data_IF_470518576987
#
_entry.id   IF_470518576987
#
_cell.length_a   1.000
_cell.length_b   1.000
_cell.length_c   1.000
_cell.angle_alpha   90.00
_cell.angle_beta   90.00
_cell.angle_gamma   90.00
#
_symmetry.space_group_name_H-M   'P 1'
#
loop_
_entity.id
_entity.type
_entity.pdbx_description
1 polymer ?
#
# COMPACT_ATOMS: atom_id res chain seq x y z
N UNK A 1 16.42 10.16 29.33
CA UNK A 1 15.17 10.53 29.32
C UNK A 1 14.61 10.32 27.86
N UNK A 2 13.37 9.76 27.46
CA UNK A 2 13.44 9.35 25.97
C UNK A 2 11.89 10.63 26.02
N UNK A 3 11.86 10.86 24.52
CA UNK A 3 11.28 11.77 23.93
C UNK A 3 10.42 11.55 23.19
N UNK A 4 9.52 11.24 23.56
CA UNK A 4 8.04 10.61 22.04
C UNK A 4 7.26 12.08 22.01
N UNK A 5 8.23 12.75 21.05
CA UNK A 5 7.30 14.18 20.89
C UNK A 5 7.34 14.14 19.17
N UNK A 6 6.29 13.85 18.68
CA UNK A 6 5.37 13.53 17.47
C UNK A 6 5.07 14.70 16.52
N UNK A 7 6.19 15.32 15.62
CA UNK A 7 5.88 15.87 14.41
C UNK A 7 5.94 15.12 13.21
N UNK A 8 6.54 14.40 12.76
CA UNK A 8 5.94 13.14 11.22
C UNK A 8 5.79 12.05 11.74
N UNK A 9 4.00 12.13 10.70
CA UNK A 9 3.60 11.31 10.75
C UNK A 9 3.16 10.31 9.31
N UNK A 10 2.53 9.19 9.65
CA UNK A 10 1.98 8.45 8.70
C UNK A 10 0.73 7.43 9.33
N UNK A 11 0.09 6.97 8.14
CA UNK A 11 -1.26 6.02 8.26
C UNK A 11 -0.84 5.39 7.45
N UNK A 12 -1.31 3.91 7.42
CA UNK A 12 -0.63 3.27 6.81
C UNK A 12 -1.80 2.02 6.51
N UNK A 13 -2.45 1.27 5.52
CA UNK A 13 -3.30 0.04 5.60
C UNK A 13 -2.33 -1.42 4.92
N UNK A 14 -1.95 -2.12 6.00
CA UNK A 14 -1.18 -3.42 5.77
C UNK A 14 -2.03 -4.73 5.52
N UNK A 15 -2.34 -5.51 4.78
CA UNK A 15 -3.25 -6.60 4.08
C UNK A 15 -4.30 -6.58 4.56
N UNK A 16 -5.37 -5.56 4.36
CA UNK A 16 -6.73 -5.08 5.12
C UNK A 16 -7.68 -4.94 4.24
N UNK A 17 -7.10 -4.21 3.43
CA UNK A 17 -8.10 -3.91 2.02
C UNK A 17 -8.30 -4.59 0.74
N UNK A 18 -9.09 -5.12 0.30
CA UNK A 18 -9.37 -5.97 -0.43
C UNK A 18 -8.84 -6.02 -2.06
N UNK A 19 -8.69 -4.57 -2.61
CA UNK A 19 -7.97 -4.17 -3.60
C UNK A 19 -6.67 -3.40 -3.67
N UNK A 20 -6.00 -2.77 -2.10
CA UNK A 20 -4.92 -2.25 -1.75
C UNK A 20 -4.10 -3.10 -0.83
N UNK A 21 -3.33 -4.12 -0.91
CA UNK A 21 -2.52 -4.84 -0.10
C UNK A 21 -2.08 -3.84 0.85
N UNK A 22 -1.43 -2.67 -0.03
CA UNK A 22 -0.80 -1.51 0.70
C UNK A 22 -1.40 -0.40 0.63
N UNK A 23 -1.61 0.52 1.29
CA UNK A 23 -1.86 2.43 1.21
C UNK A 23 -1.05 3.40 2.66
N UNK A 24 -0.23 4.12 2.58
CA UNK A 24 0.22 4.80 2.86
C UNK A 24 -0.16 6.50 2.55
N UNK A 25 -0.33 7.18 4.05
CA UNK A 25 -0.08 8.50 3.51
C UNK A 25 0.55 8.91 4.71
N UNK A 26 1.12 9.76 4.38
CA UNK A 26 2.85 10.03 5.30
C UNK A 26 2.72 12.14 5.16
N UNK A 27 3.27 12.25 6.65
CA UNK A 27 3.73 13.73 6.18
C UNK A 27 5.26 13.76 6.61
N UNK A 28 6.05 14.42 5.57
CA UNK A 28 7.50 14.75 5.81
C UNK A 28 7.30 16.20 6.60
N UNK A 29 7.93 16.78 7.55
CA UNK A 29 8.02 17.44 8.28
C UNK A 29 9.84 17.54 8.35
N UNK A 30 9.97 18.92 8.10
CA UNK A 30 11.27 19.34 7.41
C UNK A 30 11.19 21.42 7.58
N UNK A 31 12.57 21.69 7.79
CA UNK A 31 12.67 22.80 7.32
C UNK A 31 12.17 23.39 6.14
N UNK A 32 11.34 23.95 5.31
CA UNK A 32 11.54 24.68 4.35
C UNK A 32 12.38 25.45 3.00
N UNK A 33 13.43 25.30 3.98
CA UNK A 33 14.45 25.85 3.26
C UNK A 33 15.64 24.46 3.06
N UNK A 34 15.45 23.17 3.69
CA UNK A 34 16.31 22.34 3.47
C UNK A 34 16.35 21.80 1.85
N UNK A 35 17.31 21.88 1.12
CA UNK A 35 17.47 21.19 -0.14
C UNK A 35 16.84 19.73 0.20
N UNK A 36 15.54 19.28 -0.97
CA UNK A 36 14.78 18.07 -1.37
C UNK A 36 14.56 18.33 -2.59
N UNK A 37 14.37 16.99 -3.11
CA UNK A 37 13.86 16.46 -4.69
C UNK A 37 11.96 15.86 -4.43
N UNK A 38 11.53 16.21 -4.75
CA UNK A 38 10.08 15.90 -4.68
C UNK A 38 10.35 14.15 -5.26
N UNK A 39 9.00 13.48 -4.95
CA UNK A 39 8.86 11.90 -5.13
C UNK A 39 9.38 12.11 -6.88
N UNK A 40 10.02 11.17 -7.53
CA UNK A 40 10.39 10.87 -8.92
C UNK A 40 11.75 9.51 -8.72
N UNK A 41 11.22 8.90 -10.15
CA UNK A 41 12.29 7.88 -10.37
C UNK A 41 14.07 8.60 -10.07
N UNK A 42 14.78 7.94 -9.43
CA UNK A 42 15.97 7.87 -9.24
C UNK A 42 16.87 7.40 -10.59
N UNK A 43 18.29 8.17 -10.46
CA UNK A 43 19.23 7.29 -11.60
C UNK A 43 19.22 6.65 -11.68
N UNK A 44 19.09 5.46 -12.68
CA UNK A 44 19.03 4.59 -12.98
C UNK A 44 17.89 3.72 -12.92
N UNK A 45 16.80 4.46 -12.59
CA UNK A 45 15.00 3.82 -12.96
C UNK A 45 14.83 2.95 -11.83
N UNK A 46 15.52 2.19 -10.55
CA UNK A 46 15.23 1.18 -9.98
C UNK A 46 14.38 2.04 -8.29
N UNK A 47 14.78 3.21 -7.87
CA UNK A 47 13.86 3.74 -6.50
C UNK A 47 12.96 4.69 -7.30
N UNK A 48 11.65 4.51 -7.20
CA UNK A 48 10.77 5.68 -6.93
C UNK A 48 10.47 6.27 -5.54
N UNK A 49 11.22 7.52 -5.43
CA UNK A 49 10.71 8.23 -3.76
C UNK A 49 11.47 9.65 -3.86
N UNK A 50 11.03 10.24 -2.75
CA UNK A 50 12.04 11.72 -2.66
C UNK A 50 12.97 11.66 -1.74
N UNK A 51 13.81 12.36 -2.46
CA UNK A 51 15.35 12.70 -1.80
C UNK A 51 15.81 13.64 -1.08
N UNK A 52 16.55 13.56 -0.41
CA UNK A 52 17.00 14.86 0.71
C UNK A 52 18.70 15.21 0.20
N UNK A 53 18.90 16.13 -0.32
CA UNK A 53 19.71 16.55 -1.02
C UNK A 53 20.95 17.35 -0.23
N UNK A 54 20.74 17.38 1.16
CA UNK A 54 21.84 17.18 1.99
C UNK A 54 22.62 16.14 2.29
N UNK A 55 22.02 15.27 2.83
CA UNK A 55 22.23 14.04 3.21
C UNK A 55 22.07 12.57 2.53
N UNK A 56 21.43 13.04 1.24
CA UNK A 56 21.29 12.20 0.07
C UNK A 56 20.56 10.61 0.10
N UNK A 57 19.72 10.80 1.49
CA UNK A 57 18.81 9.48 1.54
C UNK A 57 17.37 9.64 1.59
N UNK A 58 16.25 9.20 1.63
CA UNK A 58 15.04 9.14 1.59
C UNK A 58 14.34 9.19 2.54
N UNK A 59 13.48 9.56 2.67
CA UNK A 59 12.13 9.52 3.83
C UNK A 59 10.81 8.14 3.41
N UNK A 60 10.97 8.19 2.19
CA UNK A 60 9.98 6.84 1.47
C UNK A 60 10.16 6.97 0.28
N UNK A 61 10.63 5.37 0.16
CA UNK A 61 10.74 5.39 -1.59
C UNK A 61 9.82 3.90 -1.62
N UNK A 62 9.76 3.40 -2.91
CA UNK A 62 9.90 1.94 -2.96
C UNK A 62 10.63 1.73 -4.08
N UNK A 63 10.83 0.42 -4.62
CA UNK A 63 11.57 0.04 -5.87
C UNK A 63 10.86 -1.15 -7.14
N UNK A 64 11.18 -1.51 -7.93
CA UNK A 64 10.37 -1.99 -9.00
C UNK A 64 10.04 -3.71 -9.06
N UNK A 65 10.83 -3.90 -7.84
CA UNK A 65 11.29 -5.42 -7.04
C UNK A 65 10.06 -5.06 -6.04
N UNK A 66 9.23 -4.43 -5.46
CA UNK A 66 7.90 -4.58 -4.60
C UNK A 66 8.72 -4.41 -3.27
N UNK A 67 9.75 -3.41 -2.97
CA UNK A 67 10.31 -3.24 -1.70
C UNK A 67 9.85 -1.70 -1.20
N UNK A 68 9.58 -1.68 -0.63
CA UNK A 68 8.99 -0.49 0.56
C UNK A 68 9.41 -0.24 1.61
N UNK A 69 10.12 1.50 1.81
CA UNK A 69 10.58 1.66 2.91
C UNK A 69 11.27 2.94 3.76
N UNK A 70 9.90 3.10 4.19
CA UNK A 70 9.95 4.89 5.24
C UNK A 70 9.93 4.78 6.63
N UNK A 71 10.56 5.93 7.13
CA UNK A 71 11.06 6.06 8.48
C UNK A 71 10.65 6.88 8.96
N UNK A 72 10.56 7.07 10.64
CA UNK A 72 10.30 8.43 11.07
C UNK A 72 11.92 8.82 11.76
N UNK A 73 12.36 10.02 12.42
CA UNK A 73 13.17 10.47 12.92
C UNK A 73 12.74 10.71 14.69
N UNK A 74 13.27 9.96 15.46
CA UNK A 74 13.00 10.18 16.62
C UNK A 74 13.81 11.84 17.55
N UNK A 75 12.58 12.54 17.54
CA UNK A 75 13.30 13.52 18.83
C UNK A 75 13.85 13.24 19.90
N UNK A 76 15.25 13.81 19.90
CA UNK A 76 16.20 13.88 21.08
C UNK A 76 16.95 15.03 20.88
N UNK A 77 17.15 15.44 22.55
CA UNK A 77 17.59 16.53 23.33
C UNK A 77 19.48 16.61 22.89
N UNK A 78 20.01 15.44 23.07
CA UNK A 78 20.76 14.73 23.04
C UNK A 78 21.39 14.04 21.59
N UNK A 79 21.55 14.68 20.30
CA UNK A 79 22.07 13.74 19.16
C UNK A 79 23.79 13.43 19.32
N UNK A 80 23.96 12.61 18.68
CA UNK A 80 25.16 12.33 18.23
C UNK A 80 25.64 12.94 16.63
N UNK A 81 26.61 13.47 16.94
CA UNK A 81 27.02 15.00 15.84
C UNK A 81 27.35 14.09 14.79
N UNK A 82 28.56 12.99 14.92
CA UNK A 82 28.84 11.93 13.99
C UNK A 82 28.12 10.68 13.47
N UNK A 83 26.65 10.77 13.92
CA UNK A 83 26.22 9.42 13.56
C UNK A 83 25.60 9.45 12.23
N UNK A 84 25.87 8.73 11.47
CA UNK A 84 25.03 8.45 10.11
C UNK A 84 23.53 8.71 9.79
N UNK A 85 23.54 9.49 8.83
CA UNK A 85 22.40 9.89 8.64
C UNK A 85 20.96 8.59 8.16
N UNK A 86 19.67 9.05 8.87
CA UNK A 86 19.11 7.76 9.06
C UNK A 86 17.97 7.76 7.61
N UNK A 87 18.03 8.67 6.93
CA UNK A 87 17.59 8.77 6.03
C UNK A 87 18.23 7.62 4.69
N UNK A 88 19.76 7.17 5.14
CA UNK A 88 20.60 5.87 4.54
C UNK A 88 19.84 4.99 4.75
N UNK A 89 19.00 4.62 6.07
CA UNK A 89 18.64 3.09 6.64
C UNK A 89 17.57 2.52 5.32
N UNK A 90 16.34 3.54 4.76
CA UNK A 90 15.29 2.88 4.22
C UNK A 90 16.13 2.71 2.21
N UNK A 91 16.91 3.58 2.20
CA UNK A 91 17.64 3.36 0.71
C UNK A 91 18.78 1.83 0.70
N UNK A 92 19.42 2.00 1.86
CA UNK A 92 20.23 0.34 2.04
C UNK A 92 19.40 -0.73 1.90
N UNK A 93 18.03 -0.83 2.83
CA UNK A 93 17.32 -2.08 2.48
C UNK A 93 16.39 -2.13 0.99
N UNK A 94 16.60 -1.03 0.50
CA UNK A 94 16.12 -0.70 -0.78
C UNK A 94 17.23 -1.60 -2.18
N UNK A 95 18.35 -0.85 -2.19
CA UNK A 95 19.39 -1.22 -2.91
C UNK A 95 19.80 -3.01 -2.46
N UNK A 96 19.48 -3.34 -1.34
CA UNK A 96 19.87 -4.70 -0.96
C UNK A 96 19.46 -5.82 -1.79
N UNK A 97 19.62 -7.02 -1.48
CA UNK A 97 18.74 -8.08 -2.15
C UNK A 97 18.46 -8.90 -0.84
N UNK A 98 18.11 -8.39 0.59
CA UNK A 98 17.98 -9.01 1.20
C UNK A 98 16.13 -9.04 1.68
N UNK A 99 15.50 -9.74 2.14
CA UNK A 99 14.35 -9.40 3.07
C UNK A 99 14.39 -8.68 3.98
N UNK A 100 13.18 -8.16 4.24
CA UNK A 100 13.13 -6.98 5.32
C UNK A 100 13.77 -8.20 6.63
N UNK A 101 13.33 -8.88 7.00
CA UNK A 101 13.62 -9.94 7.84
C UNK A 101 15.11 -10.05 7.91
N UNK A 102 15.60 -10.02 7.23
CA UNK A 102 17.92 -10.64 7.05
C UNK A 102 18.14 -9.29 7.43
N UNK A 103 17.35 -8.04 6.90
CA UNK A 103 18.37 -6.73 6.46
C UNK A 103 17.99 -6.41 8.08
N UNK A 104 16.76 -6.64 9.10
CA UNK A 104 16.28 -6.40 10.17
C UNK A 104 17.32 -6.67 11.00
N UNK A 105 17.67 -8.38 11.01
CA UNK A 105 18.53 -8.82 11.66
C UNK A 105 20.14 -8.45 11.22
N UNK A 106 20.70 -8.07 10.88
CA UNK A 106 21.40 -7.35 10.40
C UNK A 106 21.50 -6.09 10.79
N UNK A 107 20.72 -5.12 10.80
CA UNK A 107 20.55 -3.78 11.01
C UNK A 107 20.85 -3.05 12.79
N UNK A 108 20.26 -3.89 13.07
CA UNK A 108 20.38 -4.38 15.14
C UNK A 108 21.95 -4.20 15.15
N UNK A 109 22.53 -5.07 14.60
CA UNK A 109 24.25 -4.88 14.92
C UNK A 109 24.57 -3.63 15.10
N UNK A 110 24.29 -2.42 13.84
CA UNK A 110 24.56 -1.46 13.79
C UNK A 110 23.87 -0.17 14.04
N UNK A 111 23.11 -0.42 14.80
CA UNK A 111 22.18 0.58 14.81
C UNK A 111 22.45 1.93 15.92
N UNK A 112 23.50 1.83 16.80
CA UNK A 112 24.17 2.16 17.55
C UNK A 112 24.81 3.81 16.36
N UNK A 113 25.38 3.31 15.72
CA UNK A 113 25.39 4.29 14.70
C UNK A 113 25.07 5.43 14.06
N UNK A 114 23.41 5.40 14.46
CA UNK A 114 22.13 6.35 13.92
C UNK A 114 21.80 6.82 15.30
N UNK A 115 21.57 8.42 14.94
CA UNK A 115 20.38 8.75 15.98
C UNK A 115 18.65 8.34 16.08
N UNK A 116 18.07 8.21 16.94
CA UNK A 116 17.06 7.91 17.36
C UNK A 116 15.95 7.62 15.71
N UNK A 117 15.69 6.64 15.82
CA UNK A 117 14.92 6.33 14.09
C UNK A 117 13.69 5.13 14.22
N UNK A 118 12.83 5.51 13.84
CA UNK A 118 11.55 4.20 13.69
C UNK A 118 11.61 3.85 12.04
N UNK A 119 11.73 3.05 11.75
CA UNK A 119 11.95 2.53 10.25
C UNK A 119 11.06 1.05 10.03
N UNK A 120 10.07 1.47 8.74
CA UNK A 120 9.37 0.49 8.04
C UNK A 120 9.84 0.06 7.22
N UNK A 121 10.37 -1.40 7.22
CA UNK A 121 10.68 -2.24 5.77
C UNK A 121 9.61 -3.12 5.16
N UNK A 122 8.75 -3.02 4.07
CA UNK A 122 8.05 -3.69 3.23
C UNK A 122 8.50 -4.54 2.07
N UNK A 123 8.13 -5.61 2.03
CA UNK A 123 8.39 -6.60 0.96
C UNK A 123 7.31 -7.51 0.74
N UNK A 124 6.65 -6.58 -0.24
CA UNK A 124 5.16 -7.59 -0.99
C UNK A 124 5.77 -8.69 -1.64
N UNK A 125 6.61 -9.30 -2.34
CA UNK A 125 7.05 -10.08 -2.40
C UNK A 125 6.29 -11.65 -1.57
N UNK A 126 7.26 -11.33 -0.32
CA UNK A 126 6.81 -12.22 0.82
C UNK A 126 6.09 -11.87 1.55
N UNK A 127 5.48 -10.54 1.57
CA UNK A 127 4.16 -10.07 2.14
C UNK A 127 4.32 -10.19 3.69
N UNK A 128 5.63 -9.33 3.93
CA UNK A 128 6.22 -9.42 4.78
C UNK A 128 6.30 -7.81 5.55
N UNK A 129 5.90 -7.22 6.78
CA UNK A 129 6.70 -5.95 6.90
C UNK A 129 7.44 -6.02 8.64
N UNK A 130 8.31 -5.04 8.51
CA UNK A 130 8.96 -5.07 9.51
C UNK A 130 8.80 -3.54 10.32
N UNK A 131 8.86 -3.38 11.54
CA UNK A 131 9.08 -2.26 12.09
C UNK A 131 10.60 -2.64 13.03
N UNK A 132 11.50 -1.61 13.01
CA UNK A 132 12.69 -1.66 13.41
C UNK A 132 13.28 0.00 14.42
N UNK A 133 13.36 -0.12 15.41
CA UNK A 133 13.83 1.07 16.14
C UNK A 133 14.87 0.92 17.10
N UNK A 134 15.60 1.86 17.38
CA UNK A 134 16.73 2.02 18.21
C UNK A 134 16.42 2.52 19.30
N UNK A 135 15.42 2.79 19.58
CA UNK A 135 14.51 3.44 21.14
C UNK A 135 13.64 1.98 21.46
N UNK A 136 13.22 2.80 22.75
CA UNK A 136 14.15 3.55 23.73
C UNK A 136 15.75 3.35 24.34
N UNK A 137 16.56 4.45 24.70
CA UNK A 137 17.94 4.21 25.02
C UNK A 137 18.31 3.52 26.33
N UNK A 138 18.67 2.59 25.72
CA UNK A 138 19.09 1.82 26.96
C UNK A 138 18.30 0.12 27.10
N UNK A 139 17.62 0.26 25.90
CA UNK A 139 17.12 -1.03 25.77
C UNK A 139 17.71 -1.66 24.11
N UNK A 140 17.38 -3.14 24.50
CA UNK A 140 18.08 -3.91 23.03
C UNK A 140 16.97 -2.90 21.63
N UNK A 141 17.09 -2.96 20.76
CA UNK A 141 16.49 -2.40 19.56
C UNK A 141 15.08 -3.24 19.47
N UNK A 142 14.30 -2.74 19.25
CA UNK A 142 13.04 -3.28 18.85
C UNK A 142 12.89 -3.42 17.74
N UNK A 143 12.72 -5.05 17.26
CA UNK A 143 12.10 -5.59 15.62
C UNK A 143 11.15 -6.60 15.86
N UNK A 144 10.40 -6.21 15.22
CA UNK A 144 8.83 -6.45 14.88
C UNK A 144 8.16 -6.58 13.78
N UNK A 145 7.90 -7.98 13.80
CA UNK A 145 7.00 -8.18 12.46
C UNK A 145 5.40 -7.21 12.67
N UNK A 146 5.55 -6.00 11.85
CA UNK A 146 4.10 -5.59 11.74
C UNK A 146 2.65 -6.59 11.09
N UNK A 147 1.55 -7.16 12.00
CA UNK A 147 0.53 -7.85 11.36
C UNK A 147 -0.27 -6.82 10.57
N UNK A 148 -0.85 -7.71 9.76
CA UNK A 148 -2.24 -6.89 9.11
C UNK A 148 -3.24 -5.87 9.88
N UNK A 149 -3.47 -4.65 9.31
CA UNK A 149 -3.92 -4.11 10.44
C UNK A 149 -3.91 -2.61 9.69
N UNK A 150 -4.98 -1.82 10.36
CA UNK A 150 -4.63 -0.26 10.37
C UNK A 150 -3.88 0.67 11.18
N UNK A 151 -2.56 0.79 10.95
CA UNK A 151 -1.26 1.37 11.65
C UNK A 151 -0.81 2.73 11.62
N UNK A 152 -0.46 3.61 12.57
CA UNK A 152 0.11 4.59 12.89
C UNK A 152 1.34 4.77 13.19
N UNK A 153 2.23 5.55 12.41
CA UNK A 153 3.95 5.80 12.45
C UNK A 153 3.79 7.28 12.95
N UNK A 154 4.43 7.57 13.85
CA UNK A 154 5.01 9.42 14.46
C UNK A 154 6.54 8.80 14.72
N UNK A 155 6.99 9.69 15.24
CA UNK A 155 8.15 9.75 16.20
C UNK A 155 8.67 9.24 17.26
N UNK A 156 7.07 8.29 18.18
CA UNK A 156 7.06 7.93 18.43
C UNK A 156 7.16 6.31 18.40
N UNK A 157 7.09 5.55 19.19
CA UNK A 157 7.18 3.79 19.28
C UNK A 157 5.67 3.76 18.03
N UNK A 158 6.18 2.72 17.45
CA UNK A 158 4.60 2.29 16.29
C UNK A 158 3.28 2.22 16.91
N UNK A 159 2.34 3.11 17.04
CA UNK A 159 0.48 3.13 17.35
C UNK A 159 0.83 3.52 18.64
N UNK A 160 1.77 4.23 18.92
CA UNK A 160 2.03 5.12 20.42
C UNK A 160 0.27 6.16 20.53
N UNK A 161 0.40 6.07 21.96
CA UNK A 161 -1.56 6.10 21.98
C UNK A 161 -1.54 8.04 21.88
N UNK A 162 -0.77 9.14 21.18
CA UNK A 162 -0.80 10.01 20.92
C UNK A 162 -2.25 10.65 20.54
N UNK A 163 -2.89 11.84 21.05
CA UNK A 163 -4.21 12.21 20.70
C UNK A 163 -4.01 12.87 18.85
N UNK A 164 -3.03 12.81 18.49
CA UNK A 164 -2.99 13.24 16.83
C UNK A 164 -3.09 11.54 16.27
N UNK A 165 -1.94 10.42 16.65
CA UNK A 165 -1.71 9.35 15.93
C UNK A 165 -3.40 8.98 16.27
N UNK A 166 -4.32 8.85 17.63
CA UNK A 166 -5.62 8.21 17.52
C UNK A 166 -6.49 8.71 16.96
N UNK A 167 -6.54 10.24 16.21
CA UNK A 167 -7.34 10.79 15.74
C UNK A 167 -7.24 10.48 14.09
N UNK A 168 -5.98 10.59 13.51
CA UNK A 168 -5.53 9.93 12.58
C UNK A 168 -6.16 8.48 11.97
N UNK A 169 -5.79 8.15 12.87
CA UNK A 169 -6.09 6.66 13.04
C UNK A 169 -7.53 6.23 12.92
N UNK A 170 -8.43 7.16 13.53
CA UNK A 170 -9.63 6.94 13.66
C UNK A 170 -10.30 7.54 12.35
N UNK A 171 -9.99 8.53 12.03
CA UNK A 171 -10.28 9.37 10.92
C UNK A 171 -10.50 8.57 9.47
N UNK A 172 -8.76 8.12 9.17
CA UNK A 172 -8.39 6.99 8.41
C UNK A 172 -9.44 6.13 8.22
N UNK A 173 -9.21 5.24 9.25
CA UNK A 173 -10.08 3.77 9.37
C UNK A 173 -11.57 4.29 8.73
N UNK A 174 -12.31 5.24 9.37
CA UNK A 174 -13.48 5.91 9.11
C UNK A 174 -13.88 5.98 7.48
N UNK A 175 -12.92 7.07 6.90
CA UNK A 175 -13.20 7.54 5.28
C UNK A 175 -12.91 6.08 4.63
N UNK A 176 -11.92 5.31 4.82
CA UNK A 176 -11.54 4.24 3.97
C UNK A 176 -12.44 3.27 4.01
N UNK A 177 -13.69 3.51 5.13
CA UNK A 177 -14.74 2.55 5.10
C UNK A 177 -16.00 3.51 4.60
N UNK A 178 -15.63 4.32 3.76
CA UNK A 178 -16.76 5.34 3.10
C UNK A 178 -16.43 4.84 1.31
N UNK A 179 -15.53 4.42 1.12
CA UNK A 179 -15.14 3.70 0.02
C UNK A 179 -15.65 2.54 -0.77
N UNK A 180 -16.33 2.17 -1.85
CA UNK A 180 -16.99 0.90 -2.04
C UNK A 180 -15.39 0.29 -2.57
N UNK A 181 -15.32 -1.16 -1.68
CA UNK A 181 -14.62 -2.20 -2.49
C UNK A 181 -13.73 -2.54 -3.47
N UNK A 182 -14.56 -2.12 -4.22
CA UNK A 182 -14.39 -2.06 -6.19
C UNK A 182 -13.95 -1.18 -6.81
N UNK A 183 -13.84 -0.16 -5.60
CA UNK A 183 -13.85 1.54 -6.23
C UNK A 183 -12.43 2.51 -5.91
N UNK A 184 -11.83 2.79 -7.11
CA UNK A 184 -10.29 3.39 -7.23
C UNK A 184 -10.32 4.28 -5.66
N UNK A 185 -9.14 4.25 -4.76
CA UNK A 185 -9.40 4.77 -4.08
C UNK A 185 -8.62 6.37 -3.84
N UNK A 186 -9.58 7.45 -3.60
CA UNK A 186 -9.41 8.88 -3.93
C UNK A 186 -8.10 9.82 -3.33
N UNK A 187 -6.87 9.10 -3.84
CA UNK A 187 -5.50 9.43 -3.16
C UNK A 187 -5.15 11.04 -2.38
N UNK A 188 -5.70 11.73 -3.62
CA UNK A 188 -5.60 13.28 -3.30
C UNK A 188 -6.60 13.72 -2.36
N UNK A 189 -7.76 13.32 -2.37
CA UNK A 189 -9.02 13.70 -1.20
C UNK A 189 -8.52 13.12 -0.12
N UNK A 190 -7.88 12.08 0.39
CA UNK A 190 -7.86 11.39 1.69
C UNK A 190 -6.38 12.46 2.13
N UNK A 191 -5.70 12.68 1.22
CA UNK A 191 -4.47 13.54 1.97
C UNK A 191 -5.00 15.04 1.93
N UNK A 192 -6.07 15.76 1.26
CA UNK A 192 -6.65 16.91 1.65
C UNK A 192 -7.86 16.82 2.88
N UNK A 193 -8.39 15.62 3.43
CA UNK A 193 -9.17 15.36 4.55
C UNK A 193 -8.25 14.65 5.87
N UNK A 194 -7.56 14.23 5.68
CA UNK A 194 -6.62 14.04 7.21
C UNK A 194 -5.37 14.57 7.15
N UNK A 195 -4.55 14.69 5.90
CA UNK A 195 -2.95 15.34 6.60
C UNK A 195 -3.03 16.58 6.44
N UNK A 196 -3.97 17.22 6.53
CA UNK A 196 -3.83 18.99 6.49
C UNK A 196 -4.42 18.82 8.01
N UNK A 197 -5.17 18.15 9.08
CA UNK A 197 -5.43 18.67 10.36
C UNK A 197 -4.11 19.68 10.78
N UNK A 198 -4.95 20.56 11.16
CA UNK A 198 -3.82 21.58 12.09
C UNK A 198 -4.38 21.64 13.66
N UNK A 199 -5.11 20.60 14.13
CA UNK A 199 -5.48 20.64 15.47
C UNK A 199 -4.49 20.17 16.63
N UNK A 200 -4.55 21.25 17.80
CA UNK A 200 -2.94 20.93 18.25
C UNK A 200 -3.56 19.99 19.52
N UNK A 201 -2.68 19.51 20.28
CA UNK A 201 -3.33 18.52 21.90
C UNK A 201 -3.35 19.71 22.59
N UNK A 202 -3.89 19.49 23.73
CA UNK A 202 -4.34 20.01 24.78
C UNK A 202 -2.75 20.23 25.50
N UNK A 203 -2.51 21.08 26.39
CA UNK A 203 -1.62 20.41 27.12
C UNK A 203 -1.61 19.84 27.60
N UNK A 204 -2.32 19.52 29.13
CA UNK A 204 -2.14 18.17 30.21
C UNK A 204 -1.91 16.80 29.20
N UNK A 205 -1.96 16.88 27.68
CA UNK A 205 -1.57 15.92 26.65
C UNK A 205 -0.46 15.53 26.52
N UNK A 206 0.32 17.04 26.57
CA UNK A 206 2.12 17.22 25.62
C UNK A 206 2.63 16.26 27.05
N UNK A 207 3.77 16.12 26.31
CA UNK A 207 4.56 14.92 27.50
C UNK A 207 5.49 16.04 28.39
N UNK A 208 5.77 17.41 28.03
CA UNK A 208 6.38 18.37 29.09
C UNK A 208 8.46 18.11 28.75
N UNK A 209 8.30 17.57 27.99
CA UNK A 209 9.79 17.19 27.39
C UNK A 209 10.87 18.51 27.15
N UNK A 210 10.15 19.78 26.02
CA UNK A 210 10.49 21.10 25.53
C UNK A 210 9.84 21.59 25.75
N UNK A 211 10.10 23.06 25.51
CA UNK A 211 9.59 24.27 26.41
C UNK A 211 7.88 24.18 25.40
N UNK A 212 6.60 24.25 26.52
CA UNK A 212 5.40 24.46 25.70
C UNK A 212 4.92 25.08 24.18
N UNK A 213 5.69 25.88 23.75
CA UNK A 213 5.20 27.01 22.85
C UNK A 213 5.85 25.66 21.78
N UNK A 214 7.00 24.76 21.52
CA UNK A 214 7.70 24.42 20.58
C UNK A 214 6.68 22.79 20.61
N UNK A 215 6.38 22.08 21.92
CA UNK A 215 5.57 20.81 21.90
C UNK A 215 3.89 21.20 21.73
N UNK A 216 3.57 22.73 21.66
CA UNK A 216 1.87 22.55 21.43
C UNK A 216 2.41 22.96 19.94
N UNK A 217 3.15 23.81 19.14
CA UNK A 217 3.24 23.75 17.37
C UNK A 217 3.65 22.46 17.04
N UNK A 218 3.97 21.32 17.22
CA UNK A 218 4.41 19.92 16.65
C UNK A 218 3.85 19.67 16.72
N UNK A 219 2.01 19.84 17.40
CA UNK A 219 1.43 18.22 18.29
C UNK A 219 0.05 18.24 16.75
N UNK A 220 0.24 19.21 16.02
CA UNK A 220 -0.53 18.54 14.66
C UNK A 220 -0.36 17.87 13.82
N UNK A 221 -1.36 17.31 12.60
CA UNK A 221 -0.72 16.44 11.64
C UNK A 221 -0.29 17.04 10.69
N UNK A 222 -0.88 18.47 10.31
CA UNK A 222 0.09 19.29 9.73
C UNK A 222 0.49 20.38 10.32
N UNK A 223 2.14 20.30 10.44
CA UNK A 223 2.73 21.07 11.53
C UNK A 223 2.97 22.35 10.28
N UNK A 224 3.10 23.42 11.19
CA UNK A 224 3.71 24.37 10.58
C UNK A 224 4.22 25.65 12.22
N UNK A 225 5.56 25.77 11.58
CA UNK A 225 6.16 26.82 13.02
C UNK A 225 7.35 27.50 12.84
N UNK A 226 6.89 28.56 12.91
CA UNK A 226 8.65 30.03 12.55
C UNK A 226 9.39 29.81 13.68
N UNK A 227 10.38 29.64 13.22
CA UNK A 227 11.64 29.26 14.09
C UNK A 227 13.03 30.20 14.08
N UNK A 228 13.70 30.05 14.87
CA UNK A 228 14.76 31.76 14.39
C UNK A 228 15.40 31.31 13.07
N UNK A 229 15.71 29.89 12.65
CA UNK A 229 16.30 29.29 11.97
C UNK A 229 15.67 29.41 10.42
N UNK A 230 14.14 29.73 10.39
CA UNK A 230 13.58 29.53 9.20
C UNK A 230 12.24 28.99 9.69
N UNK A 231 11.36 28.86 8.90
CA UNK A 231 9.87 27.90 8.46
C UNK A 231 10.27 26.65 8.92
N UNK A 232 9.76 26.00 9.96
CA UNK A 232 9.89 24.61 9.78
C UNK A 232 8.23 23.69 10.17
N UNK A 233 8.25 22.46 9.09
CA UNK A 233 6.71 22.09 9.13
C UNK A 233 6.82 21.31 8.04
N UNK A 234 5.46 20.99 7.90
CA UNK A 234 5.05 19.85 6.88
C UNK A 234 5.02 20.49 5.50
N UNK A 235 6.35 19.73 4.86
CA UNK A 235 6.96 20.34 3.52
C UNK A 235 6.58 19.13 2.43
N UNK A 236 6.12 17.88 2.46
CA UNK A 236 5.41 17.03 1.45
C UNK A 236 4.39 16.36 2.08
N UNK A 237 3.34 15.90 1.39
CA UNK A 237 2.32 14.86 2.00
C UNK A 237 2.06 13.80 0.97
N UNK A 238 2.36 12.69 1.15
CA UNK A 238 2.53 11.42 0.11
C UNK A 238 1.70 10.52 0.57
N UNK A 239 0.57 10.24 -0.58
CA UNK A 239 0.21 8.74 -0.58
C UNK A 239 0.26 7.69 -1.78
N UNK A 240 0.53 6.77 -1.28
CA UNK A 240 1.38 5.56 -1.93
C UNK A 240 -0.18 4.54 -1.94
N UNK A 241 -0.24 4.31 -2.90
CA UNK A 241 -1.24 2.75 -3.30
C UNK A 241 -0.63 1.83 -3.59
N UNK A 242 -0.79 0.58 -3.14
CA UNK A 242 -0.28 -0.54 -3.91
C UNK A 242 -1.50 -1.07 -4.51
N UNK A 243 -1.78 -1.51 -5.44
CA UNK A 243 -2.77 -2.77 -5.44
C UNK A 243 -2.71 -4.13 -5.39
N UNK A 244 -3.24 -5.22 -6.05
CA UNK A 244 -3.73 -6.76 -5.60
C UNK A 244 -2.71 -6.96 -6.90
N UNK A 245 -3.18 -6.41 -8.11
CA UNK A 245 -2.69 -6.34 -9.42
C UNK A 245 -1.05 -6.20 -9.24
N UNK A 246 0.07 -5.60 -8.39
CA UNK A 246 1.14 -5.01 -7.50
C UNK A 246 1.72 -3.87 -8.82
N UNK A 247 0.14 -3.08 -8.83
CA UNK A 247 0.60 -1.48 -9.36
C UNK A 247 0.56 -0.43 -8.63
N UNK A 248 1.68 0.69 -8.54
CA UNK A 248 2.18 1.15 -7.50
C UNK A 248 1.75 2.49 -7.66
N UNK A 249 0.66 3.32 -7.39
CA UNK A 249 0.35 4.93 -8.00
C UNK A 249 0.83 5.96 -6.45
N UNK A 250 1.86 6.91 -6.72
CA UNK A 250 1.58 8.05 -6.01
C UNK A 250 1.20 9.27 -6.54
N UNK A 251 0.89 9.81 -5.16
CA UNK A 251 -0.03 11.23 -5.71
C UNK A 251 1.31 12.02 -4.40
N UNK A 252 1.60 13.28 -4.48
CA UNK A 252 2.45 13.74 -3.98
C UNK A 252 1.88 15.64 -3.71
N UNK A 253 1.84 16.19 -2.56
CA UNK A 253 1.51 17.73 -2.66
C UNK A 253 2.47 18.23 -1.82
N UNK A 254 3.47 18.87 -1.97
CA UNK A 254 4.92 19.42 -1.80
C UNK A 254 5.03 20.96 -1.87
N UNK A 255 5.92 21.25 -1.00
CA UNK A 255 6.30 23.21 -1.17
C UNK A 255 7.67 23.08 -2.14
N UNK A 256 7.60 23.99 -2.86
CA UNK A 256 8.81 24.08 -3.23
C UNK A 256 8.71 26.14 -3.82
N UNK A 257 9.60 26.30 -3.53
CA UNK A 257 9.67 28.59 -3.34
C UNK A 257 8.54 28.95 -2.81
N UNK A 258 8.08 28.71 -1.59
CA UNK A 258 6.64 28.85 -1.05
C UNK A 258 5.43 28.99 -1.52
N UNK A 259 5.65 28.15 -2.80
CA UNK A 259 4.25 27.48 -2.96
C UNK A 259 4.11 25.96 -3.03
N UNK A 260 2.95 25.89 -2.57
CA UNK A 260 2.32 24.57 -2.77
C UNK A 260 1.96 23.84 -4.51
N UNK A 261 3.22 22.55 -4.64
CA UNK A 261 3.00 21.84 -6.22
C UNK A 261 1.77 20.81 -5.83
N UNK A 262 1.41 19.98 -7.19
CA UNK A 262 0.96 18.32 -7.24
C UNK A 262 1.91 17.47 -8.06
N UNK A 263 1.95 16.72 -7.66
CA UNK A 263 2.44 15.18 -8.71
C UNK A 263 1.50 14.34 -8.69
N UNK A 264 0.62 13.69 -9.26
CA UNK A 264 0.21 12.75 -9.68
C UNK A 264 0.93 11.59 -10.79
N UNK A 265 0.28 10.37 -10.13
CA UNK A 265 0.34 9.25 -11.62
C UNK A 265 2.04 9.13 -12.01
N UNK A 266 3.27 8.92 -11.53
CA UNK A 266 4.16 8.87 -11.74
C UNK A 266 4.50 7.69 -12.35
N UNK A 267 3.49 6.42 -12.54
CA UNK A 267 2.73 5.50 -13.37
C UNK A 267 3.12 5.21 -14.67
N UNK A 268 2.82 6.44 -15.57
CA UNK A 268 2.75 6.12 -16.54
C UNK A 268 3.86 5.29 -17.58
N UNK A 269 4.89 4.56 -17.29
CA UNK A 269 5.44 3.67 -18.01
C UNK A 269 5.85 2.20 -17.57
N UNK A 270 5.79 1.68 -16.27
CA UNK A 270 6.04 0.43 -15.71
C UNK A 270 5.67 -0.24 -14.57
N UNK A 271 4.55 -1.40 -14.78
CA UNK A 271 4.42 -2.51 -13.36
C UNK A 271 5.51 -2.49 -12.23
N UNK A 272 5.16 -2.77 -11.38
CA UNK A 272 6.65 -3.76 -10.53
C UNK A 272 6.36 -4.43 -10.89
N UNK A 273 7.51 -5.03 -11.13
CA UNK A 273 7.84 -6.56 -11.27
C UNK A 273 8.47 -7.22 -9.93
N UNK A 274 7.34 -7.47 -9.71
CA UNK A 274 7.69 -8.32 -8.04
C UNK A 274 7.43 -10.08 -8.82
N UNK A 275 9.16 -10.45 -8.07
CA UNK A 275 9.26 -12.45 -8.86
C UNK A 275 8.47 -12.76 -7.63
N UNK A 276 7.53 -13.34 -7.98
CA UNK A 276 7.07 -14.85 -7.02
C UNK A 276 7.92 -15.16 -6.46
N UNK A 277 7.93 -15.49 -5.41
CA UNK A 277 8.34 -16.76 -5.18
C UNK A 277 8.06 -18.07 -5.49
N UNK A 278 8.90 -18.97 -5.60
CA UNK A 278 8.47 -20.46 -6.29
C UNK A 278 7.42 -20.86 -5.48
N UNK A 279 6.14 -21.45 -6.11
CA UNK A 279 4.83 -21.60 -5.39
C UNK A 279 4.95 -22.81 -4.51
N UNK A 280 5.51 -22.43 -3.19
CA UNK A 280 5.01 -23.47 -2.36
C UNK A 280 3.90 -23.62 -2.37
N UNK A 281 3.41 -25.35 -2.47
CA UNK A 281 2.12 -25.83 -2.80
C UNK A 281 0.72 -25.02 -2.19
N UNK A 282 0.15 -24.71 -3.16
CA UNK A 282 -1.32 -23.98 -2.43
C UNK A 282 -1.72 -25.03 -1.63
N UNK A 283 -2.42 -24.98 -0.60
CA UNK A 283 -2.75 -26.16 0.17
C UNK A 283 -4.18 -26.25 -0.49
N UNK A 284 -4.06 -27.36 -0.42
CA UNK A 284 -5.65 -28.28 -1.42
C UNK A 284 -6.72 -27.64 -1.03
N UNK A 285 -7.53 -26.76 -1.65
CA UNK A 285 -8.52 -25.96 -1.88
C UNK A 285 -9.83 -27.01 -1.80
N UNK A 286 -10.70 -27.62 -0.45
CA UNK A 286 -11.62 -28.49 -0.65
C UNK A 286 -12.59 -28.87 -2.52
N UNK A 287 -12.41 -29.10 -2.91
CA UNK A 287 -12.54 -29.85 -4.41
C UNK A 287 -14.72 -29.10 -4.46
N UNK A 288 -14.91 -29.99 -3.24
CA UNK A 288 -16.23 -29.71 -2.70
C UNK A 288 -17.08 -28.61 -2.66
N UNK A 289 -15.90 -27.39 -2.36
CA UNK A 289 -16.39 -25.87 -2.11
C UNK A 289 -17.34 -25.47 -3.13
N UNK A 290 -18.66 -25.01 -3.37
CA UNK A 290 -18.51 -23.82 -4.34
C UNK A 290 -18.11 -23.17 -4.57
N UNK A 291 -18.03 -23.01 -5.97
CA UNK A 291 -17.28 -21.99 -6.52
C UNK A 291 -17.85 -20.88 -6.90
N UNK A 292 -17.67 -19.27 -6.59
CA UNK A 292 -18.28 -18.03 -6.75
C UNK A 292 -18.78 -17.61 -7.67
N UNK A 293 -19.93 -17.46 -8.30
CA UNK A 293 -20.51 -16.80 -9.25
C UNK A 293 -20.06 -15.66 -10.21
N UNK A 294 -19.84 -15.41 -10.93
CA UNK A 294 -19.23 -14.37 -11.84
C UNK A 294 -20.32 -13.08 -11.37
N UNK A 295 -19.70 -11.76 -11.56
CA UNK A 295 -20.77 -10.38 -11.46
C UNK A 295 -20.93 -9.79 -12.51
N UNK A 296 -21.72 -9.13 -12.23
CA UNK A 296 -22.43 -8.26 -13.62
C UNK A 296 -21.95 -8.16 -14.98
N UNK A 297 -20.61 -7.73 -14.34
CA UNK A 297 -19.46 -7.57 -15.39
C UNK A 297 -18.88 -8.40 -16.16
N UNK A 298 -18.94 -9.69 -15.45
CA UNK A 298 -18.20 -10.83 -16.42
C UNK A 298 -19.56 -11.54 -17.18
N UNK A 299 -20.37 -11.15 -16.61
CA UNK A 299 -22.29 -12.00 -17.04
C UNK A 299 -22.14 -11.28 -18.55
N UNK A 300 -21.72 -9.85 -18.79
CA UNK A 300 -21.65 -8.95 -19.84
C UNK A 300 -20.38 -9.38 -20.68
N UNK A 301 -19.20 -9.86 -20.17
CA UNK A 301 -18.34 -10.42 -20.85
C UNK A 301 -18.19 -11.82 -21.45
N UNK A 302 -19.31 -12.46 -20.87
CA UNK A 302 -19.51 -13.77 -21.40
C UNK A 302 -20.54 -13.51 -22.60
N UNK A 303 -20.88 -12.51 -23.32
CA UNK A 303 -22.04 -12.19 -24.57
C UNK A 303 -20.92 -11.43 -25.04
N UNK A 304 -20.43 -10.26 -24.76
CA UNK A 304 -19.42 -9.41 -24.96
C UNK A 304 -18.57 -10.16 -25.81
N UNK A 305 -17.77 -11.34 -25.75
CA UNK A 305 -16.72 -11.79 -25.71
C UNK A 305 -17.46 -12.50 -27.16
N UNK A 306 -18.17 -12.91 -27.15
CA UNK A 306 -18.94 -13.89 -28.40
C UNK A 306 -18.97 -12.86 -29.48
N UNK A 307 -19.93 -11.92 -29.41
CA UNK A 307 -20.57 -10.86 -30.33
C UNK A 307 -18.59 -10.00 -30.67
N UNK A 308 -17.58 -9.64 -30.05
CA UNK A 308 -16.94 -9.24 -30.24
C UNK A 308 -15.87 -9.98 -31.14
N UNK A 309 -15.58 -11.33 -31.03
CA UNK A 309 -14.82 -12.46 -31.59
C UNK A 309 -15.70 -12.71 -33.02
N UNK A 310 -17.11 -12.55 -33.68
CA UNK A 310 -17.60 -12.91 -34.40
C UNK A 310 -17.80 -11.31 -35.18
N UNK A 311 -17.49 -9.78 -34.66
CA UNK A 311 -16.85 -8.73 -35.34
C UNK A 311 -15.58 -8.82 -35.63
N UNK A 312 -14.64 -9.65 -35.06
CA UNK A 312 -13.46 -9.45 -34.79
C UNK A 312 -12.54 -10.69 -35.28
N UNK A 313 -12.79 -11.48 -36.38
CA UNK A 313 -12.52 -12.73 -37.06
C UNK A 313 -11.11 -12.91 -36.22
N UNK A 314 -10.03 -12.00 -37.10
CA UNK A 314 -8.59 -12.36 -37.08
C UNK A 314 -7.94 -11.51 -35.62
N UNK A 315 -9.06 -11.01 -33.89
CA UNK A 315 -8.56 -10.94 -33.44
C UNK A 315 -7.81 -11.93 -32.38
N UNK A 316 -6.37 -12.19 -32.51
CA UNK A 316 -6.49 -13.09 -31.36
C UNK A 316 -5.88 -12.85 -29.84
N UNK A 317 -5.94 -11.53 -29.82
CA UNK A 317 -5.66 -10.46 -28.29
C UNK A 317 -6.84 -10.66 -27.75
N UNK A 318 -6.57 -11.63 -26.35
CA UNK A 318 -7.27 -11.72 -25.46
C UNK A 318 -7.47 -10.19 -24.55
N UNK A 319 -6.40 -9.70 -24.54
CA UNK A 319 -5.94 -7.86 -24.02
C UNK A 319 -6.54 -7.23 -24.59
N UNK A 320 -6.78 -6.90 -25.79
CA UNK A 320 -7.77 -6.54 -26.75
C UNK A 320 -8.94 -6.49 -26.70
N UNK A 321 -9.42 -7.87 -26.55
CA UNK A 321 -11.41 -8.12 -26.32
C UNK A 321 -11.48 -7.72 -24.65
N UNK A 322 -10.55 -7.43 -23.87
CA UNK A 322 -10.57 -7.27 -22.25
C UNK A 322 -10.79 -5.81 -22.43
N UNK A 323 -10.26 -4.92 -23.16
CA UNK A 323 -10.17 -3.21 -23.22
C UNK A 323 -11.36 -2.69 -23.93
N UNK A 324 -11.84 -3.53 -24.93
CA UNK A 324 -12.78 -3.17 -25.68
C UNK A 324 -14.29 -3.67 -24.84
N UNK A 325 -14.17 -4.55 -24.12
CA UNK A 325 -15.29 -4.96 -23.16
C UNK A 325 -15.41 -3.94 -21.78
N UNK A 326 -14.50 -3.55 -21.25
CA UNK A 326 -14.35 -2.48 -20.61
C UNK A 326 -14.80 -0.76 -20.72
N UNK A 327 -13.95 -0.87 -21.96
CA UNK A 327 -14.70 0.95 -22.56
C UNK A 327 -16.19 0.77 -22.72
N UNK A 328 -16.65 -0.45 -23.19
CA UNK A 328 -18.02 -0.70 -23.62
C UNK A 328 -18.89 -0.69 -22.45
N UNK A 329 -18.50 -1.33 -21.35
CA UNK A 329 -19.45 -1.39 -20.32
C UNK A 329 -19.08 -0.23 -19.27
N UNK A 330 -18.29 0.58 -19.64
CA UNK A 330 -18.47 2.27 -18.70
C UNK A 330 -18.80 3.14 -19.32
N UNK A 331 -19.16 2.86 -20.94
CA UNK A 331 -20.49 3.71 -21.54
C UNK A 331 -21.85 3.38 -21.69
N UNK A 332 -22.18 2.16 -21.29
CA UNK A 332 -23.37 2.07 -20.90
C UNK A 332 -23.78 2.51 -19.84
N UNK A 333 -25.44 2.65 -20.08
CA UNK A 333 -26.06 3.27 -18.95
C UNK A 333 -26.58 2.16 -18.10
N UNK A 334 -27.26 2.48 -17.08
CA UNK A 334 -27.83 1.43 -16.29
C UNK A 334 -29.04 0.80 -16.20
N UNK A 335 -29.70 1.44 -17.11
CA UNK A 335 -30.95 0.69 -17.80
C UNK A 335 -30.10 -0.42 -18.87
N UNK A 336 -29.21 -0.41 -19.63
CA UNK A 336 -28.18 -1.24 -20.35
C UNK A 336 -27.45 -2.22 -19.54
N UNK A 337 -27.45 -2.46 -18.30
CA UNK A 337 -26.53 -2.90 -17.00
C UNK A 337 -27.45 -3.48 -16.60
N UNK A 338 -28.78 -3.23 -16.45
CA UNK A 338 -29.64 -3.86 -15.37
C UNK A 338 -29.92 -5.30 -15.82
N UNK A 339 -29.75 -5.74 -17.32
CA UNK A 339 -29.94 -7.01 -17.19
C UNK A 339 -29.16 -8.00 -16.79
N UNK A 340 -27.74 -7.35 -16.98
CA UNK A 340 -26.65 -8.24 -16.26
C UNK A 340 -26.72 -8.44 -14.98
N UNK A 341 -26.54 -7.00 -14.39
CA UNK A 341 -26.85 -7.30 -12.57
C UNK A 341 -28.18 -8.15 -12.18
N UNK A 342 -29.61 -8.51 -13.14
CA UNK A 342 -30.53 -9.18 -12.29
C UNK A 342 -29.85 -10.83 -13.19
N UNK A 343 -28.92 -10.66 -13.76
CA UNK A 343 -28.63 -12.27 -13.82
C UNK A 343 -27.46 -12.64 -12.92
N UNK A 344 -26.49 -11.32 -12.63
CA UNK A 344 -25.61 -11.58 -12.05
C UNK A 344 -26.24 -12.34 -10.20
N UNK A 345 -27.05 -11.14 -9.96
CA UNK A 345 -27.88 -11.26 -8.46
C UNK A 345 -28.44 -12.64 -8.24
N UNK A 346 -29.08 -13.09 -9.58
CA UNK A 346 -29.94 -14.42 -10.10
C UNK A 346 -28.96 -15.74 -9.17
N UNK A 347 -27.49 -15.70 -10.02
CA UNK A 347 -26.37 -16.40 -9.53
C UNK A 347 -25.78 -16.40 -7.99
N UNK A 348 -26.06 -15.30 -7.92
CA UNK A 348 -25.53 -15.52 -6.77
C UNK A 348 -26.33 -15.63 -5.71
N UNK A 349 -27.67 -15.66 -5.49
CA UNK A 349 -28.96 -16.22 -5.07
C UNK A 349 -28.56 -17.52 -4.96
N UNK A 350 -28.92 -18.09 -5.88
CA UNK A 350 -28.29 -19.66 -6.51
C UNK A 350 -27.70 -20.40 -5.37
N UNK A 351 -26.09 -19.58 -6.17
CA UNK A 351 -24.76 -19.74 -5.00
C UNK A 351 -24.75 -19.57 -3.40
N UNK A 352 -25.44 -18.37 -2.96
CA UNK A 352 -25.79 -18.54 -1.34
C UNK A 352 -26.73 -19.52 -0.76
N UNK A 353 -27.69 -20.02 -1.64
CA UNK A 353 -28.43 -21.43 -1.06
C UNK A 353 -27.23 -23.02 -1.10
N UNK A 354 -26.45 -22.79 -2.86
CA UNK A 354 -25.89 -24.39 -2.63
C UNK A 354 -24.75 -24.09 -1.44
N UNK A 355 -24.12 -22.42 -1.12
CA UNK A 355 -23.10 -22.75 0.12
C UNK A 355 -23.60 -22.75 1.53
N UNK A 356 -24.64 -22.42 1.38
CA UNK A 356 -25.74 -22.71 3.05
C UNK A 356 -26.34 -24.19 2.94
N UNK A 357 -26.32 -24.93 2.04
CA UNK A 357 -26.34 -26.41 2.02
C UNK A 357 -24.78 -27.37 1.93
N UNK A 358 -23.86 -26.37 1.53
CA UNK A 358 -22.62 -27.22 1.95
C UNK A 358 -22.17 -26.86 3.17
N UNK A 359 -22.21 -25.97 3.64
CA UNK A 359 -21.71 -25.32 4.81
C UNK A 359 -22.95 -26.51 5.67
N UNK A 360 -24.11 -26.48 5.79
CA UNK A 360 -24.98 -27.66 6.38
C UNK A 360 -24.33 -28.23 6.39
N UNK A 361 -23.92 -29.74 5.34
CA UNK A 361 -23.27 -30.89 5.26
C UNK A 361 -22.13 -31.04 5.97
N UNK A 362 -21.07 -29.96 5.53
CA UNK A 362 -19.87 -30.10 6.60
C UNK A 362 -20.38 -30.14 7.79
N UNK A 363 -20.99 -29.50 8.77
CA UNK A 363 -21.44 -29.09 10.18
C UNK A 363 -22.22 -30.21 10.69
N UNK A 364 -22.67 -31.24 10.07
CA UNK A 364 -23.25 -32.98 10.72
C UNK A 364 -22.25 -33.47 10.11
N UNK A 365 -21.06 -33.69 10.11
CA UNK A 365 -20.48 -34.65 10.02
C UNK A 365 -20.15 -35.26 8.77
N UNK A 366 -20.48 -35.67 8.13
CA UNK A 366 -20.97 -36.65 6.86
C UNK A 366 -19.64 -36.70 6.04
N UNK A 367 -18.68 -36.82 6.11
CA UNK A 367 -17.60 -37.89 5.82
C UNK A 367 -18.82 -39.10 4.76
N UNK A 368 -19.26 -38.76 4.02
CA UNK A 368 -20.06 -40.00 2.87
C UNK A 368 -19.45 -39.60 1.25
N UNK A 369 -18.48 -40.15 0.49
CA UNK A 369 -18.76 -40.37 -0.86
C UNK A 369 -19.91 -41.46 -1.06
N UNK A 370 -20.57 -40.06 -2.06
CA UNK A 370 -21.47 -40.53 -2.70
C UNK A 370 -21.26 -39.81 -3.76
N UNK A 371 -21.40 -40.78 -4.67
CA UNK A 371 -20.76 -41.09 -6.15
C UNK A 371 -22.29 -41.09 -7.20
N UNK A 372 -22.02 -39.72 -8.52
CA UNK A 372 -23.16 -39.61 -9.11
C UNK A 372 -24.52 -38.94 -8.91
N UNK A 373 -24.65 -37.45 -9.43
CA UNK A 373 -25.53 -37.42 -10.33
C UNK A 373 -24.52 -36.28 -11.51
N UNK A 374 -25.46 -36.71 -12.66
CA UNK A 374 -24.73 -36.51 -14.02
C UNK A 374 -25.96 -35.60 -14.71
N UNK A 375 -25.40 -34.45 -14.95
CA UNK A 375 -26.27 -33.42 -15.50
C UNK A 375 -25.00 -32.34 -16.27
N UNK A 376 -25.27 -33.15 -17.31
CA UNK A 376 -24.77 -32.72 -18.45
C UNK A 376 -24.91 -31.24 -19.04
N UNK A 377 -23.48 -30.07 -19.18
CA UNK A 377 -24.16 -28.94 -19.99
C UNK A 377 -22.65 -29.09 -20.51
N UNK A 378 -22.78 -29.08 -21.80
CA UNK A 378 -22.18 -29.19 -22.87
C UNK A 378 -20.58 -28.32 -23.11
N UNK A 379 -19.59 -29.25 -22.92
CA UNK A 379 -17.79 -28.98 -23.79
C UNK A 379 -18.24 -28.07 -24.57
N UNK A 380 -17.14 -27.34 -24.38
CA UNK A 380 -16.16 -26.62 -25.80
C UNK A 380 -14.79 -26.51 -25.11
N UNK A 381 -14.04 -27.45 -24.56
CA UNK A 381 -12.97 -27.44 -24.66
C UNK A 381 -12.22 -27.86 -26.05
N UNK A 382 -11.19 -26.90 -26.78
CA UNK A 382 -10.46 -26.97 -27.73
C UNK A 382 -9.58 -26.45 -26.81
N UNK A 383 -8.55 -27.46 -26.63
CA UNK A 383 -7.17 -27.39 -26.20
C UNK A 383 -6.16 -27.13 -27.71
N UNK A 384 -5.19 -26.40 -27.48
CA UNK A 384 -4.84 -26.28 -28.31
C UNK A 384 -3.54 -26.07 -27.41
N UNK A 385 -2.58 -27.16 -27.35
CA UNK A 385 -1.13 -27.13 -27.02
C UNK A 385 -0.16 -25.78 -27.99
N UNK A 386 0.99 -25.00 -27.26
CA UNK A 386 1.54 -24.43 -28.00
C UNK A 386 3.07 -24.46 -27.49
N UNK A 387 3.71 -25.15 -28.25
CA UNK A 387 4.92 -25.20 -27.66
C UNK A 387 6.15 -24.39 -28.22
N UNK A 388 7.32 -24.41 -27.23
CA UNK A 388 8.32 -23.17 -27.93
C UNK A 388 9.27 -23.55 -29.01
N UNK A 389 8.61 -22.96 -30.04
CA UNK A 389 9.68 -23.28 -31.01
C UNK A 389 10.48 -21.56 -31.15
N UNK A 390 11.70 -22.23 -30.98
CA UNK A 390 12.89 -21.11 -31.37
C UNK A 390 12.61 -21.10 -32.66
N UNK A 391 12.37 -19.63 -33.23
CA UNK A 391 13.41 -18.86 -34.61
C UNK A 391 14.43 -18.02 -33.82
N UNK A 392 15.42 -18.67 -34.65
CA UNK A 392 16.81 -17.91 -34.89
C UNK A 392 16.27 -17.36 -36.50
N UNK A 393 17.05 -15.97 -36.89
CA UNK A 393 17.87 -15.44 -38.08
C UNK A 393 17.68 -14.18 -37.73
N UNK A 394 18.75 -13.50 -37.74
CA UNK A 394 19.75 -13.21 -38.69
C UNK A 394 19.34 -12.31 -39.80
N UNK A 395 20.30 -11.31 -39.53
CA UNK A 395 19.80 -9.87 -40.83
C UNK A 395 19.04 -9.17 -40.57
#
# INVERSE_FOLDING_TARGET
MQLDYAYEIMVFAWQVHPLYPFLLLLNRDEYHHRPTKEVGWWEGGEILGGRDEVAGGTWLACTREGKVSFLTNVLELHTLPEAKSRGDLPLRFLESKKSSEEFAKELVKEVHEYNGFNLITVDLSSKKMFYISNRPKGQPPTVQQVQPGIHVLSNAKLDSPWPKVQRLKFNFKMLLSTYDEDEDIPMKEMIDKLMRDTMKADKSQLPNICPFDWEHALSSIFVEVDTPLGRYGTRSMIALSIRDNEEASFYETYIERELWWEKTDLNHERRLTVKKAAPKGKAAKDPNKPKRPASAFFVFMEDFRKQFKEENPNNKSVAAVGKAGGAKWKSMSDGEKAPFQAKADKRKKEYEKTLANYNKKKDAGGDEDDDSDKSKSEVNDEEDEDGSEEDEDDD
#
